data_IF_791543921013
#
_entry.id   IF_791543921013
#
_cell.length_a   1.000
_cell.length_b   1.000
_cell.length_c   1.000
_cell.angle_alpha   90.00
_cell.angle_beta   90.00
_cell.angle_gamma   90.00
#
_symmetry.space_group_name_H-M   'P 1'
#
loop_
_entity.id
_entity.type
_entity.pdbx_description
1 polymer ?
#
# COMPACT_ATOMS: atom_id res chain seq x y z
N UNK A 1 16.48 -14.12 8.00
CA UNK A 1 17.00 -15.48 8.14
C UNK A 1 15.77 -15.93 9.20
N UNK A 2 14.96 -14.95 10.15
CA UNK A 2 14.04 -15.75 10.93
C UNK A 2 12.81 -16.60 9.97
N UNK A 3 12.19 -15.63 9.39
CA UNK A 3 10.78 -16.14 8.29
C UNK A 3 11.36 -16.77 7.60
N UNK A 4 12.76 -17.36 6.74
CA UNK A 4 12.96 -18.24 6.24
C UNK A 4 13.11 -19.51 6.74
N UNK A 5 13.30 -19.53 8.24
CA UNK A 5 13.43 -20.95 9.12
C UNK A 5 11.67 -21.11 9.16
N UNK A 6 10.59 -20.27 8.87
CA UNK A 6 9.55 -20.00 9.53
C UNK A 6 8.80 -20.72 8.33
N UNK A 7 8.84 -20.40 7.55
CA UNK A 7 9.12 -20.80 5.65
C UNK A 7 8.97 -22.03 5.34
N UNK A 8 10.21 -22.88 6.16
CA UNK A 8 10.42 -24.46 6.61
C UNK A 8 9.51 -24.94 7.36
N UNK A 9 9.18 -24.65 8.44
CA UNK A 9 8.25 -25.73 9.89
C UNK A 9 6.33 -24.95 9.05
N UNK A 10 6.32 -23.98 8.80
CA UNK A 10 5.10 -23.77 8.72
C UNK A 10 4.40 -23.76 7.23
N UNK A 11 3.24 -23.91 7.14
CA UNK A 11 2.29 -23.37 5.39
C UNK A 11 2.94 -22.43 4.93
N UNK A 12 3.78 -22.84 3.83
CA UNK A 12 3.78 -20.50 3.21
C UNK A 12 2.90 -19.88 2.83
N UNK A 13 1.47 -20.81 2.41
CA UNK A 13 0.55 -19.90 2.41
C UNK A 13 -0.17 -19.39 3.47
N UNK A 14 -0.07 -20.03 4.38
CA UNK A 14 -0.20 -19.55 6.01
C UNK A 14 0.53 -18.21 6.14
N UNK A 15 2.06 -18.12 6.10
CA UNK A 15 2.62 -17.29 6.27
C UNK A 15 2.30 -16.00 5.55
N UNK A 16 2.51 -16.24 3.98
CA UNK A 16 2.08 -15.03 3.12
C UNK A 16 0.75 -14.28 3.56
N UNK A 17 -0.56 -15.48 3.35
CA UNK A 17 -1.90 -14.56 4.09
C UNK A 17 -1.30 -14.21 4.81
N UNK A 18 -0.65 -14.42 6.48
CA UNK A 18 -0.48 -13.69 7.27
C UNK A 18 0.21 -12.17 7.17
N UNK A 19 1.14 -12.39 6.45
CA UNK A 19 1.54 -11.39 5.62
C UNK A 19 1.17 -10.38 4.81
N UNK A 20 0.58 -10.69 4.09
CA UNK A 20 -0.84 -9.97 3.17
C UNK A 20 -1.88 -9.12 4.47
N UNK A 21 -2.53 -9.93 5.59
CA UNK A 21 -3.23 -9.39 6.44
C UNK A 21 -2.59 -8.37 7.01
N UNK A 22 -1.26 -8.53 7.86
CA UNK A 22 -0.91 -6.90 8.13
C UNK A 22 -0.57 -5.99 7.53
N UNK A 23 0.00 -6.11 5.87
CA UNK A 23 -0.27 -5.60 5.09
C UNK A 23 -1.37 -4.67 4.77
N UNK A 24 -2.45 -5.21 4.53
CA UNK A 24 -4.29 -4.55 4.45
C UNK A 24 -4.23 -4.04 5.72
N UNK A 25 -4.10 -4.56 7.01
CA UNK A 25 -4.23 -3.59 8.56
C UNK A 25 -3.82 -2.45 8.23
N UNK A 26 -2.50 -2.35 7.94
CA UNK A 26 -1.09 -1.12 7.80
C UNK A 26 -1.72 -0.20 7.05
N UNK A 27 -2.10 -0.58 5.75
CA UNK A 27 -2.55 0.06 5.06
C UNK A 27 -4.04 1.02 5.51
N UNK A 28 -4.58 0.07 5.85
CA UNK A 28 -6.40 0.22 6.04
C UNK A 28 -5.72 1.48 7.20
N UNK A 29 -5.34 1.33 8.52
CA UNK A 29 -4.57 2.32 9.31
C UNK A 29 -4.17 3.76 8.52
N UNK A 30 -3.58 3.62 7.51
CA UNK A 30 -3.11 4.87 7.14
C UNK A 30 -4.24 5.68 6.39
N UNK A 31 -5.50 5.14 6.08
CA UNK A 31 -6.39 5.39 4.88
C UNK A 31 -7.55 6.50 6.52
N UNK A 32 -6.93 6.36 7.52
CA UNK A 32 -7.54 7.11 8.46
C UNK A 32 -6.61 8.01 8.40
N UNK A 33 -5.59 8.47 7.96
CA UNK A 33 -4.58 9.71 8.21
C UNK A 33 -5.46 10.94 8.24
N UNK A 34 -5.37 12.06 9.31
CA UNK A 34 -5.66 13.72 8.92
C UNK A 34 -4.47 14.26 8.51
N UNK A 35 -4.13 15.77 7.46
CA UNK A 35 -3.91 16.44 7.07
C UNK A 35 -2.63 16.79 8.34
N UNK A 36 -3.08 16.37 9.79
CA UNK A 36 -2.53 17.38 10.67
C UNK A 36 -1.62 15.86 11.45
N UNK A 37 -1.33 15.11 11.05
CA UNK A 37 -0.82 13.66 10.97
C UNK A 37 0.31 13.85 11.81
N UNK A 38 0.33 13.01 13.63
CA UNK A 38 1.81 13.17 13.96
C UNK A 38 2.98 12.27 13.48
N UNK A 39 4.13 12.62 13.80
CA UNK A 39 5.10 12.18 13.38
C UNK A 39 5.40 10.52 13.41
N UNK A 40 4.78 9.92 14.97
CA UNK A 40 4.67 8.11 15.52
C UNK A 40 3.59 7.84 14.79
N UNK A 41 2.35 8.95 14.27
CA UNK A 41 1.44 8.14 13.20
C UNK A 41 1.76 7.45 12.10
N UNK A 42 3.04 8.61 11.26
CA UNK A 42 3.42 7.98 10.26
C UNK A 42 4.48 6.99 10.36
N UNK A 43 5.35 7.20 11.24
CA UNK A 43 6.45 6.13 11.56
C UNK A 43 5.91 4.54 12.28
N UNK A 44 4.79 4.48 12.84
CA UNK A 44 4.37 2.83 13.43
C UNK A 44 4.30 2.28 12.37
N UNK A 45 2.81 2.53 11.18
CA UNK A 45 2.56 1.86 10.22
C UNK A 45 4.11 1.28 9.74
N UNK A 46 4.88 2.05 9.04
CA UNK A 46 6.06 2.09 7.79
C UNK A 46 6.90 0.85 8.98
N UNK A 47 7.30 0.70 10.14
CA UNK A 47 7.85 -0.10 10.70
C UNK A 47 7.22 -1.42 10.95
N UNK A 48 5.61 -1.41 11.01
CA UNK A 48 4.95 -2.66 10.88
C UNK A 48 4.97 -3.21 9.38
N UNK A 49 4.95 -2.30 8.12
CA UNK A 49 5.39 -2.96 7.23
C UNK A 49 6.21 -3.51 6.64
N UNK A 50 7.96 -2.75 7.32
CA UNK A 50 9.03 -3.21 7.06
C UNK A 50 8.72 -5.04 7.51
N UNK A 51 7.95 -5.33 8.87
CA UNK A 51 8.40 -6.35 9.39
C UNK A 51 7.64 -7.44 8.24
N UNK A 52 6.28 -6.76 7.69
CA UNK A 52 5.22 -8.03 6.97
C UNK A 52 5.75 -8.24 5.67
N UNK A 53 6.66 -7.41 4.99
CA UNK A 53 6.83 -7.95 3.81
C UNK A 53 7.62 -8.84 3.52
N UNK A 54 8.84 -9.24 4.31
CA UNK A 54 9.36 -10.81 4.46
C UNK A 54 8.64 -12.04 4.46
N UNK A 55 7.16 -11.68 5.20
CA UNK A 55 6.29 -12.70 5.56
C UNK A 55 5.55 -12.78 4.45
N UNK A 56 5.21 -12.03 3.50
CA UNK A 56 5.07 -12.14 2.08
C UNK A 56 5.57 -12.72 1.03
N UNK A 57 6.78 -12.41 0.79
CA UNK A 57 7.53 -12.18 -0.25
C UNK A 57 8.14 -13.61 -0.48
N UNK A 58 9.09 -14.09 1.13
CA UNK A 58 9.82 -15.30 0.87
C UNK A 58 9.12 -16.77 0.85
N UNK A 59 7.84 -16.81 1.24
CA UNK A 59 7.03 -17.66 1.52
C UNK A 59 6.81 -17.47 -0.30
N UNK A 60 5.51 -16.86 -0.59
CA UNK A 60 5.63 -16.47 -1.92
C UNK A 60 6.36 -17.15 -2.97
N UNK A 61 7.67 -16.35 -3.06
CA UNK A 61 8.55 -17.14 -4.10
C UNK A 61 8.93 -18.67 -3.91
N UNK A 62 9.13 -18.84 -2.64
CA UNK A 62 9.31 -20.67 -2.57
C UNK A 62 7.61 -21.16 -3.25
N UNK A 63 6.55 -20.65 -3.12
CA UNK A 63 5.40 -21.40 -3.15
C UNK A 63 5.78 -21.29 -5.34
N UNK A 64 6.26 -20.07 -6.09
CA UNK A 64 6.03 -19.63 -7.21
C UNK A 64 7.30 -21.12 -7.72
N UNK A 65 8.39 -20.76 -7.32
CA UNK A 65 9.42 -21.64 -7.51
C UNK A 65 9.79 -23.18 -7.15
N UNK A 66 8.75 -23.14 -5.99
CA UNK A 66 8.53 -24.81 -5.69
C UNK A 66 8.24 -25.79 -6.94
N UNK A 67 7.48 -25.62 -8.01
CA UNK A 67 6.94 -26.18 -8.49
C UNK A 67 8.03 -26.50 -10.29
N UNK A 68 8.64 -25.71 -9.68
CA UNK A 68 9.62 -25.86 -11.28
C UNK A 68 10.47 -26.61 -11.54
N UNK A 69 11.47 -26.91 -12.01
CA UNK A 69 12.38 -27.69 -12.44
C UNK A 69 13.80 -27.56 -11.92
N UNK A 70 14.61 -28.38 -11.27
CA UNK A 70 15.72 -27.98 -11.00
C UNK A 70 16.60 -27.11 -12.23
N UNK A 71 16.53 -27.53 -13.65
CA UNK A 71 17.26 -26.81 -14.21
C UNK A 71 16.60 -25.44 -14.93
N UNK A 72 15.27 -25.59 -14.60
CA UNK A 72 14.24 -24.40 -15.14
C UNK A 72 14.42 -22.96 -13.71
N UNK A 73 14.87 -23.58 -12.80
CA UNK A 73 14.70 -22.21 -11.57
C UNK A 73 15.40 -20.90 -11.70
N UNK A 74 16.27 -20.70 -12.92
CA UNK A 74 17.19 -19.66 -12.71
C UNK A 74 16.02 -18.57 -13.77
N UNK A 75 15.93 -19.28 -14.79
CA UNK A 75 14.52 -18.59 -16.07
C UNK A 75 13.29 -18.63 -15.40
N UNK A 76 12.65 -19.22 -14.15
CA UNK A 76 11.67 -18.91 -13.27
C UNK A 76 11.82 -17.59 -12.69
N UNK A 77 12.85 -17.24 -11.57
CA UNK A 77 13.25 -16.51 -11.31
C UNK A 77 13.09 -15.11 -12.13
N UNK A 78 13.96 -14.93 -13.05
CA UNK A 78 14.15 -13.88 -14.24
C UNK A 78 12.79 -13.63 -14.57
N UNK A 79 11.81 -14.90 -15.06
CA UNK A 79 10.41 -14.42 -15.56
C UNK A 79 9.87 -13.68 -14.49
N UNK A 80 10.12 -14.12 -13.03
CA UNK A 80 9.26 -13.82 -11.68
C UNK A 80 9.30 -12.75 -11.66
N UNK A 81 10.40 -12.19 -11.84
CA UNK A 81 11.10 -10.61 -11.23
C UNK A 81 10.90 -10.01 -12.26
N UNK A 82 10.73 -9.87 -13.80
CA UNK A 82 10.08 -9.28 -15.23
C UNK A 82 8.55 -9.06 -14.87
N UNK A 83 8.07 -9.80 -14.31
CA UNK A 83 6.60 -10.04 -14.49
C UNK A 83 6.12 -8.89 -12.48
N UNK A 84 6.86 -9.16 -11.66
CA UNK A 84 6.51 -8.26 -10.80
C UNK A 84 7.07 -6.92 -11.15
N UNK A 85 8.29 -6.66 -11.62
CA UNK A 85 8.55 -5.30 -12.00
C UNK A 85 7.43 -4.74 -13.16
N UNK A 86 7.19 -5.53 -14.31
CA UNK A 86 5.68 -4.90 -14.57
C UNK A 86 4.36 -4.79 -13.90
N UNK A 87 4.12 -5.32 -13.35
CA UNK A 87 3.26 -5.30 -12.58
C UNK A 87 2.88 -4.26 -11.18
N UNK A 88 4.32 -3.92 -11.28
CA UNK A 88 4.90 -2.85 -10.20
C UNK A 88 4.40 -1.36 -10.47
N UNK A 89 5.17 -1.55 -12.30
CA UNK A 89 4.75 -0.52 -12.73
C UNK A 89 3.23 0.19 -13.04
N UNK A 90 2.34 -1.08 -13.39
CA UNK A 90 0.85 -0.97 -13.77
C UNK A 90 0.41 -0.23 -12.85
N UNK A 91 0.94 -1.01 -11.56
CA UNK A 91 0.01 -0.81 -10.31
C UNK A 91 0.15 0.73 -10.02
N UNK A 92 1.97 1.40 -10.12
CA UNK A 92 2.34 2.32 -9.82
C UNK A 92 1.11 3.85 -10.67
N UNK A 93 0.78 3.29 -12.01
CA UNK A 93 0.34 4.05 -12.97
C UNK A 93 -1.13 4.17 -12.29
N UNK A 94 -1.53 3.22 -12.02
CA UNK A 94 -3.14 3.17 -11.81
C UNK A 94 -3.71 3.71 -10.27
N UNK A 95 -2.63 3.64 -9.14
CA UNK A 95 -2.67 4.47 -8.13
C UNK A 95 -2.53 5.96 -8.60
N UNK A 96 -1.78 6.37 -9.22
CA UNK A 96 -1.20 7.83 -9.66
C UNK A 96 -2.15 8.58 -10.00
N UNK A 97 -3.35 8.08 -11.41
CA UNK A 97 -4.34 8.15 -11.54
C UNK A 97 -5.49 8.45 -10.80
N UNK A 98 -5.57 7.36 -10.42
CA UNK A 98 -7.06 7.39 -8.82
C UNK A 98 -6.73 8.32 -8.09
N UNK A 99 -5.53 8.47 -7.85
CA UNK A 99 -5.32 9.71 -6.53
C UNK A 99 -5.38 10.92 -7.60
N UNK A 100 -5.07 11.27 -9.12
CA UNK A 100 -4.92 12.54 -9.72
C UNK A 100 -6.82 12.51 -9.67
N UNK A 101 -7.25 11.96 -9.77
CA UNK A 101 -8.75 12.02 -10.41
C UNK A 101 -9.69 12.37 -9.18
N UNK A 102 -9.37 11.65 -8.41
CA UNK A 102 -9.60 11.37 -6.41
C UNK A 102 -9.37 12.65 -5.67
N UNK A 103 -8.34 13.47 -6.12
CA UNK A 103 -7.96 14.74 -5.98
C UNK A 103 -8.84 15.74 -6.42
N UNK A 104 -8.92 15.83 -7.81
CA UNK A 104 -9.54 16.97 -8.39
C UNK A 104 -10.93 16.29 -8.00
N UNK A 105 -12.06 15.50 -7.75
CA UNK A 105 -13.43 15.37 -7.13
C UNK A 105 -13.16 15.69 -5.80
N UNK A 106 -12.34 15.58 -4.78
CA UNK A 106 -11.84 15.84 -3.71
C UNK A 106 -11.69 17.50 -3.66
N UNK A 107 -11.22 18.14 -4.00
CA UNK A 107 -11.21 19.67 -4.47
C UNK A 107 -12.80 20.52 -4.42
N UNK A 108 -13.12 20.15 -5.70
CA UNK A 108 -14.17 20.58 -6.05
C UNK A 108 -15.88 20.19 -5.21
N UNK A 109 -15.71 19.00 -4.41
CA UNK A 109 -16.65 18.84 -3.59
C UNK A 109 -16.48 19.72 -2.31
N UNK A 110 -15.01 19.93 -1.81
CA UNK A 110 -14.84 20.54 -0.60
C UNK A 110 -14.96 22.17 -0.72
N UNK A 111 -14.68 22.76 -2.02
CA UNK A 111 -15.14 24.24 -2.82
C UNK A 111 -16.57 24.16 -3.35
N UNK A 112 -16.96 23.45 -3.36
CA UNK A 112 -18.87 23.63 -3.23
C UNK A 112 -19.82 23.98 -1.99
N UNK A 113 -18.85 22.99 -0.81
CA UNK A 113 -19.42 23.15 0.64
C UNK A 113 -18.83 24.16 1.03
N UNK A 114 -17.86 24.60 1.15
CA UNK A 114 -17.47 25.66 1.36
C UNK A 114 -17.77 27.27 1.05
N UNK A 115 -18.10 28.03 1.93
CA UNK A 115 -18.70 29.21 2.16
C UNK A 115 -17.02 29.90 1.78
N UNK A 116 -16.77 30.46 0.85
CA UNK A 116 -15.95 30.93 0.24
C UNK A 116 -15.46 32.15 0.43
N UNK A 117 -16.40 32.61 0.33
CA UNK A 117 -16.57 34.16 0.40
C UNK A 117 -16.66 34.99 1.94
N UNK A 118 -17.49 34.22 2.67
CA UNK A 118 -17.75 34.41 3.98
C UNK A 118 -16.17 33.71 5.11
N UNK A 119 -15.73 32.70 4.72
CA UNK A 119 -14.08 32.45 5.33
C UNK A 119 -13.03 33.64 4.78
N UNK A 120 -12.95 33.84 3.40
CA UNK A 120 -12.56 34.90 2.45
C UNK A 120 -12.32 36.19 4.02
N UNK A 121 -13.83 36.70 3.91
CA UNK A 121 -13.96 37.93 4.60
C UNK A 121 -13.47 37.87 6.16
N UNK A 122 -13.76 36.88 6.61
CA UNK A 122 -13.28 36.32 8.26
C UNK A 122 -11.91 36.24 8.05
N UNK A 123 -11.30 36.09 7.25
CA UNK A 123 -9.84 36.42 7.06
C UNK A 123 -9.36 37.91 6.89
N UNK A 124 -10.14 38.12 5.98
CA UNK A 124 -9.53 39.68 6.07
C UNK A 124 -9.82 40.41 7.13
N UNK A 125 -11.06 40.02 8.02
CA UNK A 125 -11.26 41.01 9.10
C UNK A 125 -10.27 40.39 10.53
N UNK A 126 -9.68 39.48 10.09
CA UNK A 126 -8.22 39.25 10.73
C UNK A 126 -6.93 39.56 10.41
N UNK A 127 -7.08 40.88 9.45
CA UNK A 127 -5.66 41.23 8.97
C UNK A 127 -5.01 40.42 7.87
N UNK A 128 -5.89 39.80 7.48
CA UNK A 128 -4.62 39.74 6.26
C UNK A 128 -5.42 40.50 4.78
N UNK A 129 -4.25 40.35 3.91
CA UNK A 129 -5.32 40.93 2.54
C UNK A 129 -5.96 40.15 2.04
N UNK A 130 -6.76 40.23 0.91
CA UNK A 130 -7.88 39.92 -0.08
C UNK A 130 -6.87 38.56 -0.79
N UNK A 131 -5.77 38.99 -1.46
CA UNK A 131 -5.37 38.05 -1.92
C UNK A 131 -4.44 36.60 -1.13
N UNK A 132 -3.83 37.50 0.30
CA UNK A 132 -3.69 35.90 1.24
C UNK A 132 -4.71 35.39 1.77
N UNK A 133 -5.78 35.89 2.26
CA UNK A 133 -7.06 34.67 1.95
C UNK A 133 -7.13 34.09 1.19
N UNK A 134 -7.03 34.32 -0.01
CA UNK A 134 -7.59 33.31 -0.59
C UNK A 134 -6.42 32.45 -1.40
N UNK A 135 -5.35 32.79 -1.47
CA UNK A 135 -4.35 32.00 -1.08
C UNK A 135 -4.02 30.89 0.11
N UNK A 136 -4.44 31.49 1.10
CA UNK A 136 -4.72 30.30 2.17
C UNK A 136 -5.74 29.34 2.31
N UNK A 137 -7.01 30.17 1.50
CA UNK A 137 -7.89 29.06 1.43
C UNK A 137 -7.28 28.25 0.79
N UNK A 138 -7.06 28.26 -1.12
CA UNK A 138 -6.77 27.57 -1.60
C UNK A 138 -5.70 26.30 -1.11
N UNK A 139 -4.72 26.87 -0.48
CA UNK A 139 -3.90 25.81 -0.01
C UNK A 139 -3.96 24.96 1.27
N UNK A 140 -5.62 25.24 1.95
CA UNK A 140 -6.02 24.87 3.17
C UNK A 140 -7.15 23.48 1.78
N UNK A 141 -7.61 23.34 0.93
CA UNK A 141 -8.44 22.83 0.19
C UNK A 141 -8.03 22.19 -0.54
N UNK A 142 -6.17 22.20 -1.34
CA UNK A 142 -5.36 21.31 -1.88
C UNK A 142 -5.09 20.90 -0.83
N UNK A 143 -4.46 20.30 0.36
CA UNK A 143 -3.85 19.92 1.43
C UNK A 143 -4.76 19.23 1.86
N UNK A 144 -6.00 19.38 2.02
CA UNK A 144 -7.45 18.57 2.82
C UNK A 144 -7.88 17.14 1.28
N UNK A 145 -8.02 18.07 0.16
CA UNK A 145 -7.81 17.74 -0.88
C UNK A 145 -6.91 16.64 -1.27
N UNK A 146 -5.75 16.62 -0.83
CA UNK A 146 -4.63 15.56 -1.24
C UNK A 146 -4.75 14.58 0.15
N UNK A 147 -5.07 15.32 1.27
CA UNK A 147 -4.96 13.98 2.31
C UNK A 147 -6.44 12.58 1.64
N UNK A 148 -7.64 13.49 1.75
CA UNK A 148 -8.45 12.42 1.24
C UNK A 148 -8.21 11.76 0.24
N UNK A 149 -7.53 12.39 -1.00
CA UNK A 149 -7.32 11.38 -2.12
C UNK A 149 -6.14 10.10 -1.86
N UNK A 150 -5.48 10.67 -0.69
CA UNK A 150 -4.26 9.20 -0.05
C UNK A 150 -5.28 8.15 0.13
N UNK A 151 -5.66 8.85 1.34
CA UNK A 151 -6.47 7.75 2.02
C UNK A 151 -7.47 7.15 0.82
N UNK A 152 -8.32 7.39 -0.33
CA UNK A 152 -8.73 6.56 -0.70
C UNK A 152 -7.84 5.57 -1.37
N UNK A 153 -6.86 5.74 -2.06
CA UNK A 153 -6.04 4.70 -2.57
C UNK A 153 -5.51 3.92 -1.43
N UNK A 154 -4.92 4.51 -0.38
CA UNK A 154 -4.78 3.37 0.57
C UNK A 154 -5.88 2.48 0.89
N UNK A 155 -7.41 2.95 0.93
CA UNK A 155 -8.17 2.07 1.39
C UNK A 155 -8.08 1.01 0.26
N UNK A 156 -8.35 1.55 -0.93
CA UNK A 156 -8.31 0.58 -2.66
C UNK A 156 -7.54 -0.43 -1.98
N UNK A 157 -6.19 0.07 -2.04
CA UNK A 157 -4.55 -0.98 -1.87
C UNK A 157 -5.24 -2.14 -0.36
N UNK A 158 -5.88 -1.92 0.71
CA UNK A 158 -5.75 -2.38 1.76
C UNK A 158 -6.95 -3.51 1.27
N UNK A 159 -7.72 -3.07 1.05
CA UNK A 159 -8.71 -4.54 0.60
C UNK A 159 -8.31 -5.48 -0.56
N UNK A 160 -7.64 -4.96 -1.85
CA UNK A 160 -6.44 -5.41 -2.85
C UNK A 160 -6.07 -6.41 -1.58
N UNK A 161 -4.98 -6.29 -0.80
CA UNK A 161 -4.28 -7.22 0.38
C UNK A 161 -4.69 -7.99 0.88
N UNK A 162 -5.90 -7.49 1.70
CA UNK A 162 -7.04 -8.20 1.72
C UNK A 162 -7.56 -9.56 1.21
N UNK A 163 -7.77 -9.28 0.21
CA UNK A 163 -8.55 -10.06 -0.87
C UNK A 163 -7.37 -10.89 -1.92
N UNK A 164 -6.31 -10.42 -1.71
CA UNK A 164 -5.26 -11.11 -2.27
C UNK A 164 -4.74 -12.22 -1.21
N UNK A 165 -4.72 -11.81 0.38
CA UNK A 165 -4.64 -12.60 1.69
C UNK A 165 -5.47 -14.06 1.37
N UNK A 166 -6.66 -13.61 0.96
CA UNK A 166 -7.99 -14.78 0.84
C UNK A 166 -7.64 -15.66 -0.08
N UNK A 167 -7.32 -15.04 -1.52
CA UNK A 167 -6.86 -16.10 -2.68
C UNK A 167 -5.68 -16.63 -2.47
N UNK A 168 -4.70 -16.65 -1.83
CA UNK A 168 -3.68 -17.80 -1.57
C UNK A 168 -4.07 -18.82 -1.16
N UNK A 169 -5.24 -18.85 -0.32
CA UNK A 169 -5.47 -19.95 -0.04
C UNK A 169 -6.30 -21.22 -1.23
N UNK A 170 -6.86 -20.70 -2.64
CA UNK A 170 -6.94 -21.51 -3.54
C UNK A 170 -5.76 -22.00 -4.04
N UNK A 171 -4.36 -21.60 -4.20
CA UNK A 171 -3.13 -21.87 -4.28
C UNK A 171 -2.87 -23.57 -4.30
N UNK A 172 -2.87 -24.46 -5.09
CA UNK A 172 -2.30 -26.05 -4.49
C UNK A 172 -1.18 -25.71 -3.55
N UNK A 173 -0.98 -26.95 -2.39
CA UNK A 173 -0.33 -27.15 -1.25
C UNK A 173 1.50 -27.64 -2.12
N UNK A 174 2.27 -26.65 -2.04
CA UNK A 174 3.50 -27.16 -2.45
C UNK A 174 4.38 -28.42 -2.44
N UNK A 175 4.13 -29.39 -3.15
CA UNK A 175 4.68 -30.32 -2.98
C UNK A 175 6.02 -30.69 -2.44
N UNK A 176 6.56 -30.55 -0.99
CA UNK A 176 7.53 -31.67 -0.38
C UNK A 176 9.04 -30.36 -0.12
N UNK A 177 9.69 -30.61 0.34
CA UNK A 177 10.65 -29.76 1.24
C UNK A 177 11.68 -29.72 -0.09
N UNK A 178 11.78 -28.60 -1.09
CA UNK A 178 12.79 -28.15 -1.95
C UNK A 178 13.78 -27.16 -0.80
N UNK A 179 14.41 -27.99 0.18
CA UNK A 179 15.55 -27.58 1.22
C UNK A 179 16.17 -28.52 2.06
N UNK A 180 16.58 -29.53 1.64
CA UNK A 180 17.59 -30.78 2.27
C UNK A 180 17.84 -31.34 1.65
N UNK A 181 18.70 -31.17 0.11
CA UNK A 181 19.79 -31.82 -0.44
C UNK A 181 21.04 -30.81 -0.75
N UNK A 182 22.28 -30.91 -0.33
CA UNK A 182 23.53 -30.69 -0.53
C UNK A 182 23.91 -29.73 0.51
N UNK A 183 23.91 -30.26 1.44
CA UNK A 183 25.30 -29.95 2.20
C UNK A 183 26.08 -31.30 2.30
N UNK A 184 27.30 -31.31 1.40
CA UNK A 184 28.48 -32.12 1.81
C UNK A 184 29.33 -31.47 0.95
#
# INVERSE_FOLDING_TARGET
>A
PVVAKLATKYDPRALSSFGLMILGGVTLMRSFWTSDADFMALALPQIIQGFAVPFFFIPLSNIALGVVRPDEVASAAGLMNFMRTMAGAIGASIAVTIWDDHTKLARSEIVSTMHVEETQRNLVNSGFSPEMALGTISNLVDKEALTLSVNHVFLIFAMIFIFAGLIIWLCPKPKGNVGAGHAH
#
